data_IF_859853564462
#
_entry.id   IF_859853564462
#
_cell.length_a   1.000
_cell.length_b   1.000
_cell.length_c   1.000
_cell.angle_alpha   90.00
_cell.angle_beta   90.00
_cell.angle_gamma   90.00
#
_symmetry.space_group_name_H-M   'P 1'
#
loop_
_entity.id
_entity.type
_entity.pdbx_description
1 polymer ?
#
# COMPACT_ATOMS: atom_id res chain seq x y z
N UNK A 1 13.20 1.44 -12.70
CA UNK A 1 12.46 1.94 -11.59
C UNK A 1 11.76 2.93 -11.85
N UNK A 2 10.71 3.51 -11.62
CA UNK A 2 9.73 4.68 -11.98
C UNK A 2 10.00 5.68 -10.71
N UNK A 3 9.81 7.08 -10.93
CA UNK A 3 9.50 8.15 -10.46
C UNK A 3 8.45 8.82 -10.43
N UNK A 4 7.55 8.59 -9.72
CA UNK A 4 6.00 8.48 -9.65
C UNK A 4 5.78 10.14 -9.01
N UNK A 5 5.09 11.50 -9.26
CA UNK A 5 3.96 12.07 -8.44
C UNK A 5 3.13 11.63 -7.99
N UNK A 6 3.07 11.85 -6.26
CA UNK A 6 1.64 11.13 -5.71
C UNK A 6 0.98 11.94 -5.24
N UNK A 7 -0.26 12.50 -5.52
CA UNK A 7 -1.14 13.11 -4.39
C UNK A 7 -1.17 12.67 -3.25
N UNK A 8 -0.92 12.90 -2.28
CA UNK A 8 -1.06 12.36 -0.54
C UNK A 8 -2.46 13.27 0.19
N UNK A 9 -3.35 14.04 -0.31
CA UNK A 9 -4.56 14.73 0.18
C UNK A 9 -3.81 16.34 0.00
N UNK A 10 -5.20 17.22 -0.13
CA UNK A 10 -4.83 18.28 -0.06
C UNK A 10 -4.19 19.07 -1.17
N UNK A 11 -4.07 18.30 -2.10
CA UNK A 11 -3.22 18.80 -3.22
C UNK A 11 -1.82 18.96 -3.13
N UNK A 12 -1.23 17.90 -1.93
CA UNK A 12 0.09 17.62 -1.47
C UNK A 12 0.70 16.68 -2.37
N UNK A 13 1.81 17.47 -2.74
CA UNK A 13 2.59 15.76 -4.13
C UNK A 13 3.57 15.63 -3.33
N UNK A 14 4.23 14.72 -3.34
CA UNK A 14 5.51 13.29 -3.21
C UNK A 14 5.94 12.58 -4.79
N UNK A 15 7.44 13.33 -4.58
CA UNK A 15 8.16 12.22 -5.30
C UNK A 15 8.25 10.49 -4.60
N UNK A 16 7.86 9.51 -5.41
CA UNK A 16 8.16 8.41 -4.53
C UNK A 16 8.49 7.53 -6.18
N UNK A 17 9.65 6.65 -5.63
CA UNK A 17 10.89 5.92 -6.57
C UNK A 17 10.44 5.01 -6.15
N UNK A 18 10.36 3.56 -6.85
CA UNK A 18 9.39 2.63 -7.20
C UNK A 18 10.18 1.90 -7.98
N UNK A 19 10.02 0.37 -7.46
CA UNK A 19 11.04 -1.08 -7.97
C UNK A 19 10.49 -1.46 -9.14
N UNK A 20 8.85 -1.11 -9.50
CA UNK A 20 7.80 -1.80 -10.03
C UNK A 20 7.79 -2.28 -11.76
N UNK A 21 8.82 -1.09 -12.16
CA UNK A 21 8.62 -0.57 -13.75
C UNK A 21 8.67 -2.15 -14.46
N UNK A 22 8.89 -3.22 -13.96
CA UNK A 22 9.06 -4.99 -15.02
C UNK A 22 8.28 -5.76 -14.18
N UNK A 23 6.86 -5.42 -13.64
CA UNK A 23 6.14 -5.97 -13.46
C UNK A 23 4.37 -5.30 -13.53
N UNK A 24 4.24 -3.63 -12.95
CA UNK A 24 3.56 -3.05 -13.27
C UNK A 24 3.87 -1.77 -14.46
N UNK A 25 3.00 -2.02 -15.69
CA UNK A 25 3.16 -1.15 -16.72
C UNK A 25 2.44 0.46 -16.28
N UNK A 26 2.93 1.21 -17.08
CA UNK A 26 3.08 2.48 -16.90
C UNK A 26 1.55 3.16 -17.10
N UNK A 27 0.60 2.56 -17.93
CA UNK A 27 -0.64 2.77 -17.89
C UNK A 27 -1.81 2.31 -16.60
N UNK A 28 -1.63 1.11 -15.69
CA UNK A 28 -1.86 0.24 -14.85
C UNK A 28 -1.33 1.26 -13.40
N UNK A 29 -0.47 2.32 -13.36
CA UNK A 29 0.14 3.09 -12.59
C UNK A 29 -0.36 4.52 -12.89
N UNK A 30 -0.48 4.86 -13.65
CA UNK A 30 -1.10 6.41 -14.25
C UNK A 30 -2.34 6.35 -13.60
N UNK A 31 -2.79 8.16 -13.15
CA UNK A 31 -4.11 8.00 -12.53
C UNK A 31 -4.90 6.59 -11.42
N UNK A 32 -4.48 5.79 -10.96
CA UNK A 32 -4.34 5.12 -10.10
C UNK A 32 -4.10 5.47 -8.80
N UNK A 33 -5.30 5.09 -7.67
CA UNK A 33 -5.26 5.30 -6.58
C UNK A 33 -4.21 3.76 -5.58
N UNK A 34 -3.97 4.34 -4.86
CA UNK A 34 -2.67 3.71 -4.30
C UNK A 34 -2.75 3.49 -2.96
N UNK A 35 -1.96 2.83 -1.74
CA UNK A 35 -1.55 3.16 -0.37
C UNK A 35 -0.40 3.46 -0.20
N UNK A 36 -0.06 4.24 0.40
CA UNK A 36 1.28 5.28 0.64
C UNK A 36 1.56 5.01 2.31
N UNK A 37 3.25 4.39 2.32
CA UNK A 37 3.69 5.05 3.64
C UNK A 37 4.28 5.68 3.86
N UNK A 38 3.57 7.13 4.14
CA UNK A 38 4.47 7.94 4.51
C UNK A 38 5.19 8.39 5.27
N UNK A 39 5.36 8.04 6.63
CA UNK A 39 5.86 8.30 7.75
C UNK A 39 7.25 7.29 7.75
N UNK A 40 7.91 7.09 6.81
CA UNK A 40 9.23 6.88 6.89
C UNK A 40 10.19 7.73 6.49
N UNK A 41 11.32 7.17 7.38
CA UNK A 41 12.62 8.40 6.36
C UNK A 41 12.84 8.60 5.07
N UNK A 42 12.94 9.32 3.98
CA UNK A 42 13.16 10.05 3.48
C UNK A 42 14.17 9.18 2.68
N UNK A 43 14.87 8.50 1.57
CA UNK A 43 15.62 8.17 1.02
C UNK A 43 16.13 8.53 -0.24
N UNK A 44 16.95 8.58 -1.00
CA UNK A 44 17.63 8.28 -2.04
C UNK A 44 17.85 6.71 -3.15
N UNK A 45 17.43 6.68 -3.89
CA UNK A 45 17.60 5.62 -5.22
C UNK A 45 17.97 5.93 -6.02
N UNK A 46 18.94 5.49 -6.37
CA UNK A 46 20.07 5.53 -7.76
C UNK A 46 20.04 7.74 -8.08
N UNK A 47 20.07 7.77 -6.89
CA UNK A 47 20.16 9.30 -6.86
C UNK A 47 19.09 10.30 -6.89
N UNK A 48 17.93 9.40 -7.22
CA UNK A 48 16.89 10.77 -7.24
C UNK A 48 16.01 9.90 -5.41
N UNK A 49 15.50 11.44 -5.14
CA UNK A 49 15.02 11.40 -3.42
C UNK A 49 13.19 10.70 -4.07
N UNK A 50 13.18 9.35 -2.72
CA UNK A 50 12.24 9.54 -2.86
C UNK A 50 11.59 9.98 -1.24
N UNK A 51 10.13 10.06 -1.08
CA UNK A 51 9.90 10.15 -0.27
C UNK A 51 8.75 10.17 0.63
N UNK A 52 8.27 8.99 0.39
CA UNK A 52 7.19 7.68 0.71
C UNK A 52 7.82 6.35 0.36
N UNK A 53 6.95 5.42 0.08
CA UNK A 53 6.72 4.27 -0.08
C UNK A 53 5.51 3.86 -1.08
N UNK A 54 5.17 3.34 -1.97
CA UNK A 54 3.70 2.46 -2.47
C UNK A 54 3.79 1.39 -2.40
N UNK A 55 2.86 0.98 -1.64
CA UNK A 55 2.64 -0.55 -1.27
C UNK A 55 2.28 -0.99 -2.19
N UNK A 56 2.40 -2.63 -2.46
CA UNK A 56 2.34 -3.63 -3.53
C UNK A 56 1.98 -5.26 -2.88
N UNK A 57 1.25 -5.60 -3.40
CA UNK A 57 1.38 -7.05 -3.02
C UNK A 57 2.24 -7.49 -3.64
N UNK A 58 3.01 -8.64 -3.86
CA UNK A 58 3.78 -9.33 -4.42
C UNK A 58 3.62 -11.18 -4.13
N UNK A 59 3.68 -11.80 -5.42
CA UNK A 59 4.18 -13.31 -5.19
C UNK A 59 5.17 -13.94 -5.86
N UNK A 60 5.65 -14.83 -5.17
CA UNK A 60 6.72 -16.09 -6.22
C UNK A 60 5.80 -17.51 -6.31
N UNK A 61 5.89 -17.73 -7.28
CA UNK A 61 5.63 -18.79 -7.69
C UNK A 61 6.35 -19.76 -7.39
N UNK A 62 6.57 -20.66 -6.45
CA UNK A 62 7.51 -21.81 -5.74
C UNK A 62 7.63 -22.96 -7.41
N UNK A 63 7.01 -22.81 -8.11
CA UNK A 63 7.07 -24.17 -8.96
C UNK A 63 7.77 -23.34 -10.10
N UNK A 64 7.77 -22.20 -10.91
CA UNK A 64 7.86 -21.69 -12.22
C UNK A 64 9.12 -20.24 -11.49
N UNK A 65 9.09 -20.18 -10.54
CA UNK A 65 9.71 -19.11 -9.99
C UNK A 65 9.43 -17.38 -10.41
N UNK A 66 8.68 -17.54 -11.02
CA UNK A 66 8.17 -16.14 -11.50
C UNK A 66 7.32 -15.59 -10.46
N UNK A 67 7.67 -14.18 -10.44
CA UNK A 67 7.15 -12.94 -9.70
C UNK A 67 6.84 -12.45 -9.98
N UNK A 68 5.30 -12.27 -9.82
CA UNK A 68 3.61 -11.15 -9.81
C UNK A 68 4.00 -9.74 -8.80
N UNK A 69 3.46 -9.01 -9.28
CA UNK A 69 3.48 -7.70 -8.50
C UNK A 69 2.26 -7.27 -8.84
N UNK A 70 1.24 -6.88 -7.81
CA UNK A 70 0.36 -6.00 -7.99
C UNK A 70 -0.11 -4.33 -7.20
N UNK A 71 -0.51 -3.32 -7.38
CA UNK A 71 -0.71 -2.03 -6.76
C UNK A 71 -1.72 -2.53 -5.35
N UNK A 72 -1.67 -2.24 -4.06
CA UNK A 72 -2.66 -2.18 -3.07
C UNK A 72 -3.27 -1.02 -3.39
N UNK A 73 -4.75 -1.12 -3.55
CA UNK A 73 -5.97 0.02 -3.85
C UNK A 73 -6.82 -0.28 -2.81
N UNK A 74 -7.33 1.04 -2.88
CA UNK A 74 -9.07 0.77 -1.79
C UNK A 74 -9.82 0.54 -2.89
N UNK A 75 -10.61 -0.56 -2.50
CA UNK A 75 -11.70 -0.95 -3.04
C UNK A 75 -12.61 0.33 -3.05
N UNK A 76 -13.12 1.09 -3.86
CA UNK A 76 -13.86 1.82 -4.64
C UNK A 76 -15.08 1.75 -5.62
N UNK A 77 -16.18 1.98 -5.09
CA UNK A 77 -17.46 1.34 -5.34
C UNK A 77 -18.14 2.30 -6.38
N UNK A 78 -17.66 3.70 -6.06
CA UNK A 78 -18.60 4.94 -7.03
C UNK A 78 -17.01 6.44 -7.22
N UNK A 79 -16.98 6.45 -8.66
CA UNK A 79 -16.45 7.97 -8.90
C UNK A 79 -16.13 8.66 -7.85
N UNK A 80 -17.79 9.07 -6.88
CA UNK A 80 -17.53 9.94 -6.42
C UNK A 80 -16.49 9.67 -5.10
N UNK A 81 -16.03 8.11 -4.38
CA UNK A 81 -15.04 8.06 -3.78
C UNK A 81 -14.19 8.25 -3.61
N UNK A 82 -13.31 8.38 -4.54
CA UNK A 82 -12.30 8.43 -5.44
C UNK A 82 -11.93 10.28 -5.32
N UNK A 83 -12.89 11.14 -5.02
CA UNK A 83 -11.77 12.48 -4.82
C UNK A 83 -11.98 12.88 -3.24
N UNK A 84 -12.72 11.62 -2.36
CA UNK A 84 -12.60 11.85 -1.46
C UNK A 84 -11.56 11.15 -0.26
N UNK A 85 -11.07 10.47 -0.94
CA UNK A 85 -10.14 9.35 -0.28
C UNK A 85 -8.87 9.23 -0.42
N UNK A 86 -8.02 10.81 -1.31
CA UNK A 86 -7.26 10.62 -1.50
C UNK A 86 -6.75 11.74 -0.24
N UNK A 87 -5.99 11.04 0.12
CA UNK A 87 -5.01 11.59 1.71
C UNK A 87 -5.97 11.12 2.86
N UNK A 88 -6.77 10.15 2.95
CA UNK A 88 -7.84 9.59 4.35
C UNK A 88 -6.18 8.95 4.62
N UNK A 89 -6.70 7.97 5.75
CA UNK A 89 -6.18 7.37 6.78
C UNK A 89 -5.89 6.05 5.72
N UNK A 90 -5.25 5.63 6.06
CA UNK A 90 -5.13 3.60 6.59
C UNK A 90 -4.77 3.22 7.91
N UNK A 91 -6.04 2.61 8.61
CA UNK A 91 -5.83 2.03 9.53
C UNK A 91 -6.50 0.63 9.74
N UNK A 92 -5.80 -0.24 10.82
CA UNK A 92 -6.02 -1.40 11.25
C UNK A 92 -7.05 -1.82 12.25
N UNK A 93 -7.19 -0.65 12.65
CA UNK A 93 -8.68 -0.91 13.58
C UNK A 93 -9.48 0.16 13.75
N UNK A 94 -10.55 0.25 13.64
CA UNK A 94 -11.41 1.59 13.29
C UNK A 94 -11.38 2.49 14.41
N UNK A 95 -10.59 2.19 15.83
CA UNK A 95 -10.21 3.85 16.81
C UNK A 95 -8.81 3.53 17.02
N UNK A 96 -7.84 3.18 15.65
CA UNK A 96 -6.20 3.25 15.87
C UNK A 96 -6.06 5.07 16.22
N UNK A 97 -5.61 5.68 17.48
CA UNK A 97 -4.99 6.66 17.04
C UNK A 97 -3.81 7.01 15.45
N UNK A 98 -4.14 7.95 14.86
CA UNK A 98 -3.62 8.49 13.91
C UNK A 98 -2.03 8.98 14.54
N UNK A 99 -1.10 8.42 13.95
CA UNK A 99 0.52 8.79 14.31
C UNK A 99 0.94 9.83 12.81
N UNK A 100 2.00 10.48 13.73
CA UNK A 100 2.71 11.43 12.63
C UNK A 100 4.40 10.74 12.70
N UNK A 101 4.17 9.80 13.43
CA UNK A 101 5.72 9.60 13.87
C UNK A 101 6.25 8.66 12.89
N UNK A 102 7.63 9.02 13.10
CA UNK A 102 8.38 8.40 11.45
C UNK A 102 8.74 6.98 12.28
N UNK A 103 8.76 6.05 11.41
CA UNK A 103 9.39 4.64 11.69
C UNK A 103 10.23 4.20 11.25
N UNK A 104 11.13 3.59 11.88
CA UNK A 104 12.66 3.07 11.37
C UNK A 104 12.47 1.96 10.64
N UNK A 105 13.86 1.73 9.29
CA UNK A 105 13.21 0.65 8.66
C UNK A 105 12.51 -0.35 9.22
N UNK A 106 13.91 -1.01 10.26
CA UNK A 106 13.38 -2.19 11.15
C UNK A 106 12.00 -2.33 11.17
N UNK A 107 11.37 -1.43 11.96
CA UNK A 107 10.10 -1.33 12.21
C UNK A 107 9.08 -1.66 11.17
N UNK A 108 9.35 -0.95 10.01
CA UNK A 108 8.59 -1.61 8.87
C UNK A 108 9.28 -2.45 8.52
N UNK A 109 10.03 -3.16 8.07
CA UNK A 109 10.32 -4.72 8.39
C UNK A 109 9.32 -5.76 9.18
N UNK A 110 9.38 -5.51 10.71
CA UNK A 110 8.81 -6.12 11.23
C UNK A 110 7.07 -6.20 11.11
N UNK A 111 7.01 -5.08 10.70
CA UNK A 111 5.39 -4.35 10.18
C UNK A 111 5.17 -5.29 8.76
N UNK A 112 5.62 -4.96 7.56
CA UNK A 112 5.29 -5.87 6.58
C UNK A 112 5.70 -7.40 6.26
N UNK A 113 6.57 -7.87 7.57
CA UNK A 113 6.66 -9.04 7.23
C UNK A 113 5.50 -10.08 7.54
N UNK A 114 4.49 -9.11 8.07
CA UNK A 114 3.21 -9.52 9.03
C UNK A 114 1.79 -9.26 7.93
N UNK A 115 2.25 -8.58 6.96
CA UNK A 115 1.52 -7.60 6.04
C UNK A 115 1.07 -8.75 4.68
N UNK A 116 0.08 -9.20 4.44
CA UNK A 116 -0.36 -9.98 3.23
C UNK A 116 -1.71 -10.08 2.86
N UNK A 117 -2.22 -10.92 1.56
CA UNK A 117 -3.42 -10.87 1.21
C UNK A 117 -3.94 -12.35 1.81
N UNK A 118 -5.07 -11.74 1.90
CA UNK A 118 -6.28 -13.06 2.12
C UNK A 118 -7.13 -14.03 0.96
N UNK A 119 -7.76 -15.06 1.35
CA UNK A 119 -8.59 -15.31 0.52
C UNK A 119 -8.86 -14.61 -0.19
N UNK A 120 -9.48 -13.41 0.08
CA UNK A 120 -10.95 -12.60 -0.62
C UNK A 120 -9.55 -11.60 -1.23
N UNK A 121 -8.29 -11.33 -1.42
CA UNK A 121 -7.55 -10.45 -2.04
C UNK A 121 -7.11 -9.44 -1.17
N UNK A 122 -8.03 -9.56 0.46
CA UNK A 122 -8.04 -8.22 1.13
C UNK A 122 -6.83 -8.15 1.36
N UNK A 123 -5.97 -6.89 1.75
CA UNK A 123 -4.56 -6.76 2.42
C UNK A 123 -5.01 -6.90 4.05
N UNK A 124 -4.27 -7.67 4.98
CA UNK A 124 -4.35 -8.43 6.43
C UNK A 124 -3.41 -7.69 6.76
N UNK A 125 -3.36 -7.30 7.63
CA UNK A 125 -2.20 -7.78 9.11
C UNK A 125 -2.49 -8.69 10.14
N UNK A 126 -1.68 -9.37 10.07
CA UNK A 126 -1.82 -10.48 11.28
C UNK A 126 -0.69 -10.23 12.77
N UNK A 127 -1.27 -10.23 13.72
CA UNK A 127 -1.03 -9.87 15.22
C UNK A 127 0.08 -10.93 15.83
N UNK A 128 0.41 -10.34 17.12
CA UNK A 128 0.80 -11.49 17.67
C UNK A 128 0.32 -12.43 18.19
N UNK A 129 -1.22 -12.28 18.24
CA UNK A 129 -1.92 -13.34 19.02
C UNK A 129 -2.87 -14.76 17.36
N UNK A 130 -1.97 -14.35 16.56
CA UNK A 130 -2.22 -14.57 15.17
C UNK A 130 -3.21 -14.66 14.35
N UNK A 131 -4.18 -13.21 15.17
CA UNK A 131 -5.94 -12.93 14.18
C UNK A 131 -5.19 -11.44 13.09
N UNK A 132 -6.35 -11.84 12.32
CA UNK A 132 -5.87 -11.64 10.77
C UNK A 132 -6.95 -10.00 11.38
N UNK A 133 -6.31 -8.85 10.68
CA UNK A 133 -6.86 -7.58 11.03
C UNK A 133 -6.62 -7.09 9.67
N UNK A 134 -8.09 -6.72 8.77
CA UNK A 134 -8.69 -6.37 7.38
C UNK A 134 -7.62 -4.96 7.60
N UNK A 135 -6.92 -4.06 6.51
CA UNK A 135 -6.66 -2.72 6.15
C UNK A 135 -7.88 -2.25 5.59
N UNK A 136 -8.23 -0.97 6.24
CA UNK A 136 -9.30 0.15 5.65
C UNK A 136 -8.99 1.72 5.37
N UNK A 137 -8.80 1.87 4.45
CA UNK A 137 -9.02 4.16 3.94
C UNK A 137 -10.47 4.00 5.00
N UNK A 138 -10.41 5.12 6.11
CA UNK A 138 -11.35 5.63 6.99
C UNK A 138 -12.02 7.12 6.14
N UNK A 139 -13.28 6.75 5.97
CA UNK A 139 -13.67 7.70 5.31
C UNK A 139 -14.60 8.25 6.25
N UNK A 140 -15.05 8.99 6.88
CA UNK A 140 -16.20 9.48 8.28
C UNK A 140 -16.47 8.17 9.05
N UNK A 141 -16.96 7.78 8.74
CA UNK A 141 -17.67 6.38 9.52
C UNK A 141 -17.71 5.10 8.33
N UNK A 142 -17.14 5.84 7.50
CA UNK A 142 -17.16 4.23 6.22
C UNK A 142 -16.06 4.06 6.48
N UNK A 143 -15.57 2.53 6.03
CA UNK A 143 -14.37 2.09 6.29
C UNK A 143 -14.45 1.00 4.95
N UNK A 144 -13.51 1.51 4.12
CA UNK A 144 -13.53 0.91 2.63
C UNK A 144 -12.11 0.09 2.59
N UNK A 145 -12.19 -1.08 1.74
CA UNK A 145 -11.39 -2.25 2.38
C UNK A 145 -10.04 -1.84 1.52
N UNK A 146 -8.66 -2.26 2.04
CA UNK A 146 -7.71 -2.14 0.98
C UNK A 146 -7.74 -3.84 0.14
N UNK A 147 -7.36 -3.57 -0.98
CA UNK A 147 -6.94 -4.92 -2.20
C UNK A 147 -5.72 -5.10 -2.82
N UNK A 148 -5.58 -6.26 -3.01
CA UNK A 148 -4.84 -6.59 -4.04
C UNK A 148 -5.18 -7.61 -5.22
N UNK A 149 -5.42 -7.12 -5.87
CA UNK A 149 -6.20 -7.87 -7.19
C UNK A 149 -5.06 -8.71 -8.13
N UNK A 150 -5.78 -9.79 -8.32
CA UNK A 150 -5.35 -11.24 -9.40
C UNK A 150 -3.39 -11.40 -8.97
N UNK A 151 -3.52 -11.68 -7.37
CA UNK A 151 -2.52 -12.03 -6.72
C UNK A 151 -3.21 -13.68 -5.87
N UNK A 152 -2.36 -14.59 -5.66
CA UNK A 152 -3.16 -15.68 -4.85
C UNK A 152 -2.89 -15.15 -3.06
N UNK A 153 -3.50 -16.26 -2.74
CA UNK A 153 -3.32 -15.71 -1.10
C UNK A 153 -2.53 -15.73 -0.47
N UNK A 154 -2.22 -15.15 0.88
CA UNK A 154 -1.14 -15.29 1.02
C UNK A 154 0.70 -14.62 0.55
N UNK A 155 -0.20 -13.61 -0.47
CA UNK A 155 0.67 -12.91 -1.09
C UNK A 155 1.54 -11.65 -0.11
N UNK A 156 2.37 -11.54 0.09
CA UNK A 156 3.34 -10.39 0.78
C UNK A 156 2.47 -8.70 0.28
N UNK A 157 2.71 -8.27 1.60
CA UNK A 157 2.57 -7.08 0.76
C UNK A 157 3.28 -5.82 1.62
N UNK A 158 4.01 -5.45 0.95
CA UNK A 158 5.63 -4.71 1.03
C UNK A 158 5.48 -3.21 0.13
#
# INVERSE_FOLDING_TARGET
>A
MYVSQVEIGNGSVKQICSGIRQFIPKGELEEKLCIVVDNMKKCKLRGEPSEAMILCGEHTDAVTGVTSVKLASPLIQSSEQVCQIVGQQVVIDADQEITDRKIKPKEWDDISSNLYTNDKGEVVYQDEDGLEKVLFVKLGNELITVKVEGLPSHSAVR
#
